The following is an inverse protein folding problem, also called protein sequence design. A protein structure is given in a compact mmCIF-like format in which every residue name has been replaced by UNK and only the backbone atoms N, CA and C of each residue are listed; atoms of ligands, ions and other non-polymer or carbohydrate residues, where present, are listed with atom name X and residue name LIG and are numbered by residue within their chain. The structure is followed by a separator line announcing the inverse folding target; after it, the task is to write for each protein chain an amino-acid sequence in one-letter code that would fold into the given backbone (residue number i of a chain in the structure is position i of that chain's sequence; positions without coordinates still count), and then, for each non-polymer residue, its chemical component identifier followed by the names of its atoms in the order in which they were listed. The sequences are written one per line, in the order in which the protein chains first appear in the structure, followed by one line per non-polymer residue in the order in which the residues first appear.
data_IF_857647142740
#
_entry.id   IF_857647142740
#
_cell.length_a   1.000
_cell.length_b   1.000
_cell.length_c   1.000
_cell.angle_alpha   90.00
_cell.angle_beta   90.00
_cell.angle_gamma   90.00
#
_symmetry.space_group_name_H-M   'P 1'
#
loop_
_entity.id
_entity.type
_entity.pdbx_description
1 polymer ?
#
# COMPACT_ATOMS: atom_id res chain seq x y z
N UNK A 1 17.28 3.38 -29.06
CA UNK A 1 15.92 2.84 -29.97
C UNK A 1 14.85 3.53 -29.40
N UNK A 2 14.18 2.76 -27.98
CA UNK A 2 13.36 3.19 -26.70
C UNK A 2 13.16 4.57 -26.92
N UNK A 3 14.44 5.37 -26.82
CA UNK A 3 14.33 6.81 -26.67
C UNK A 3 13.35 7.40 -27.77
N UNK A 4 13.64 6.99 -29.00
CA UNK A 4 12.77 7.37 -30.12
C UNK A 4 11.39 7.17 -29.84
N UNK A 5 11.49 6.37 -29.65
CA UNK A 5 10.34 5.99 -29.85
C UNK A 5 8.89 6.92 -28.35
N UNK A 6 9.69 6.98 -27.51
CA UNK A 6 8.94 7.86 -26.39
C UNK A 6 9.14 9.61 -26.95
N UNK A 7 10.07 10.19 -27.93
CA UNK A 7 10.28 10.99 -28.35
C UNK A 7 8.72 11.37 -29.37
N UNK A 8 8.33 10.46 -30.05
CA UNK A 8 7.28 10.06 -30.84
C UNK A 8 6.18 9.57 -30.27
N UNK A 9 5.90 9.90 -28.91
CA UNK A 9 4.79 9.49 -28.29
C UNK A 9 4.05 7.86 -28.71
N UNK A 10 5.58 6.87 -28.45
CA UNK A 10 5.16 5.33 -29.25
C UNK A 10 5.56 4.71 -27.50
N UNK A 11 4.43 4.96 -26.58
CA UNK A 11 4.79 4.10 -25.49
C UNK A 11 4.68 2.69 -25.33
N UNK A 12 4.14 2.36 -26.38
CA UNK A 12 4.12 0.68 -26.37
C UNK A 12 5.27 0.48 -27.17
N UNK A 13 5.87 0.63 -28.35
CA UNK A 13 6.88 0.60 -28.94
C UNK A 13 7.80 0.98 -27.97
N UNK A 14 8.22 1.79 -27.26
CA UNK A 14 9.02 1.96 -26.80
C UNK A 14 9.16 1.09 -25.62
N UNK A 15 8.10 0.38 -24.61
CA UNK A 15 8.23 -0.38 -23.63
C UNK A 15 8.32 -2.10 -24.70
N UNK A 16 7.93 -2.67 -25.66
CA UNK A 16 8.29 -3.23 -26.19
C UNK A 16 9.68 -3.47 -26.49
N UNK A 17 10.30 -2.42 -26.83
CA UNK A 17 12.03 -2.45 -27.02
C UNK A 17 12.60 -2.11 -26.11
N UNK A 18 12.30 -1.67 -24.72
CA UNK A 18 12.92 -1.49 -23.70
C UNK A 18 12.74 -3.04 -23.04
N UNK A 19 12.03 -3.89 -22.94
CA UNK A 19 11.51 -5.33 -22.70
C UNK A 19 12.16 -6.29 -23.76
N UNK A 20 12.42 -6.31 -24.82
CA UNK A 20 13.64 -7.03 -25.77
C UNK A 20 15.32 -6.46 -25.11
N UNK A 21 15.33 -5.04 -24.89
CA UNK A 21 16.66 -5.20 -23.98
C UNK A 21 16.97 -6.05 -22.58
N UNK A 22 15.91 -5.58 -22.18
CA UNK A 22 16.00 -6.28 -20.70
C UNK A 22 15.95 -7.76 -20.45
N UNK A 23 15.22 -8.17 -21.23
CA UNK A 23 15.28 -10.18 -21.66
C UNK A 23 16.43 -10.16 -22.39
N UNK A 24 17.25 -9.79 -22.99
CA UNK A 24 18.45 -9.61 -23.32
C UNK A 24 19.54 -9.28 -23.18
N UNK A 25 19.56 -8.77 -21.09
CA UNK A 25 20.28 -8.30 -20.26
C UNK A 25 21.39 -7.15 -20.95
N UNK A 26 20.81 -6.80 -21.72
CA UNK A 26 21.55 -5.42 -22.84
C UNK A 26 21.34 -3.91 -22.07
N UNK A 27 20.55 -4.36 -20.84
CA UNK A 27 19.92 -2.86 -19.93
C UNK A 27 21.03 -2.96 -18.82
N UNK A 28 21.91 -2.03 -18.53
CA UNK A 28 22.93 -2.02 -17.84
C UNK A 28 22.19 -0.74 -16.78
N UNK A 29 21.85 0.30 -17.26
CA UNK A 29 21.72 1.76 -16.82
C UNK A 29 20.51 1.58 -16.00
N UNK A 30 20.46 1.93 -14.59
CA UNK A 30 19.61 2.43 -13.66
C UNK A 30 18.68 2.77 -14.01
N UNK A 31 18.60 4.32 -14.42
CA UNK A 31 17.84 4.73 -15.56
C UNK A 31 16.70 4.55 -16.32
N UNK A 32 17.30 3.70 -17.16
CA UNK A 32 17.09 2.65 -17.99
C UNK A 32 15.78 1.79 -17.39
N UNK A 33 16.29 1.09 -16.54
CA UNK A 33 15.67 0.08 -15.62
C UNK A 33 14.32 1.05 -14.66
N UNK A 34 14.94 1.58 -14.52
CA UNK A 34 13.44 2.62 -13.61
C UNK A 34 12.81 3.40 -14.69
N UNK A 35 12.80 3.74 -15.79
CA UNK A 35 12.18 4.22 -16.95
C UNK A 35 11.13 2.99 -17.59
N UNK A 36 11.87 1.65 -17.14
CA UNK A 36 11.22 0.43 -17.76
C UNK A 36 9.85 0.21 -17.24
N UNK A 37 9.88 0.02 -15.74
CA UNK A 37 9.31 0.15 -14.42
C UNK A 37 8.37 0.70 -14.74
N UNK A 38 8.45 2.53 -14.48
CA UNK A 38 7.65 3.61 -14.76
C UNK A 38 6.62 3.71 -16.40
N UNK A 39 7.34 2.91 -17.13
CA UNK A 39 6.53 3.10 -18.32
C UNK A 39 5.53 2.05 -18.68
N UNK A 40 6.21 0.62 -17.95
CA UNK A 40 5.18 -0.30 -17.57
C UNK A 40 3.92 -0.35 -16.26
N UNK A 41 3.61 0.89 -15.13
CA UNK A 41 2.82 1.37 -14.63
C UNK A 41 1.99 2.04 -15.54
N UNK A 42 2.49 3.15 -16.21
CA UNK A 42 1.92 3.94 -16.94
C UNK A 42 0.60 3.43 -18.01
N UNK A 43 1.34 2.02 -18.96
CA UNK A 43 0.70 1.23 -19.57
C UNK A 43 -0.23 0.02 -18.84
N UNK A 44 -0.07 0.57 -17.68
CA UNK A 44 -1.89 -0.70 -17.06
C UNK A 44 -0.84 -1.83 -17.04
N UNK A 45 0.54 -2.26 -16.81
CA UNK A 45 1.53 -3.38 -16.77
C UNK A 45 1.84 -3.79 -15.35
N UNK A 46 0.96 -3.67 -13.89
CA UNK A 46 1.41 -3.29 -12.85
C UNK A 46 2.55 -4.64 -12.29
N UNK A 47 1.64 -5.98 -12.42
CA UNK A 47 2.86 -6.17 -11.96
C UNK A 47 3.97 -6.78 -12.66
N UNK A 48 4.01 -6.77 -14.12
CA UNK A 48 5.37 -6.92 -14.67
C UNK A 48 6.66 -5.36 -14.22
N UNK A 49 6.04 -4.43 -14.01
CA UNK A 49 6.22 -3.22 -13.37
C UNK A 49 7.14 -3.73 -11.78
N UNK A 50 6.17 -4.32 -11.07
CA UNK A 50 6.33 -4.81 -9.89
C UNK A 50 8.11 -5.54 -9.96
N UNK A 51 7.57 -6.81 -10.45
CA UNK A 51 8.76 -7.51 -10.61
C UNK A 51 9.94 -7.22 -11.05
N UNK A 52 10.33 -5.95 -12.34
CA UNK A 52 11.49 -5.65 -13.13
C UNK A 52 12.03 -4.85 -11.82
N UNK A 53 11.27 -4.09 -10.69
CA UNK A 53 11.60 -3.26 -10.00
C UNK A 53 12.54 -3.99 -8.70
N UNK A 54 11.52 -5.20 -8.68
CA UNK A 54 12.02 -5.70 -7.28
C UNK A 54 12.95 -6.18 -7.77
N UNK A 55 13.40 -7.26 -8.62
CA UNK A 55 14.81 -7.27 -9.08
C UNK A 55 15.51 -7.18 -9.23
N UNK A 56 15.56 -5.76 -9.75
CA UNK A 56 16.97 -4.75 -10.34
C UNK A 56 17.24 -3.98 -8.74
N UNK A 57 16.23 -4.05 -7.63
CA UNK A 57 16.57 -3.08 -6.81
C UNK A 57 17.34 -4.07 -5.82
N UNK A 58 16.85 -5.50 -5.42
CA UNK A 58 17.60 -6.84 -5.12
C UNK A 58 18.99 -7.14 -5.68
N UNK A 59 19.29 -6.68 -6.88
CA UNK A 59 20.42 -7.10 -7.59
C UNK A 59 21.07 -5.95 -7.43
N UNK A 60 20.93 -4.55 -6.45
CA UNK A 60 21.71 -3.84 -6.21
C UNK A 60 21.59 -2.55 -7.43
N UNK A 61 20.95 -2.63 -8.60
CA UNK A 61 20.56 -2.20 -10.16
C UNK A 61 20.04 -0.87 -9.88
N UNK A 62 18.66 -1.26 -9.31
CA UNK A 62 18.28 0.33 -8.17
C UNK A 62 18.24 0.51 -6.89
N UNK A 63 18.86 1.90 -6.91
CA UNK A 63 18.46 1.94 -5.11
C UNK A 63 17.19 1.80 -4.71
N UNK A 64 17.05 0.83 -3.69
CA UNK A 64 16.10 1.38 -2.32
C UNK A 64 16.01 2.32 -1.26
N UNK A 65 15.89 3.68 -2.16
CA UNK A 65 15.21 4.71 -1.99
C UNK A 65 13.82 4.84 -1.86
N UNK A 66 12.94 6.39 -1.54
CA UNK A 66 11.60 6.30 -0.78
C UNK A 66 10.98 6.27 -2.04
N UNK A 67 11.36 7.21 -3.64
CA UNK A 67 10.73 7.26 -4.92
C UNK A 67 10.69 6.15 -5.25
N UNK A 68 11.77 5.16 -5.52
CA UNK A 68 11.58 3.64 -5.72
C UNK A 68 10.85 2.97 -5.13
N UNK A 69 10.97 2.77 -3.48
CA UNK A 69 9.78 2.30 -2.72
C UNK A 69 8.23 2.28 -2.82
N UNK A 70 8.40 3.68 -3.18
CA UNK A 70 7.01 3.75 -3.20
C UNK A 70 6.20 3.75 -4.38
N UNK A 71 7.12 3.37 -5.94
CA UNK A 71 7.01 3.15 -6.97
C UNK A 71 6.56 1.44 -7.00
N UNK A 72 7.30 0.63 -6.34
CA UNK A 72 7.36 -0.43 -5.79
C UNK A 72 6.25 -0.79 -5.23
N UNK A 73 5.98 -0.13 -4.33
CA UNK A 73 4.42 -0.29 -3.41
C UNK A 73 2.91 0.13 -4.34
N UNK A 74 3.55 0.94 -4.93
CA UNK A 74 1.97 0.92 -6.00
C UNK A 74 1.83 0.06 -7.27
N UNK A 75 3.01 -0.47 -7.62
CA UNK A 75 2.94 -1.29 -8.58
C UNK A 75 2.23 -2.73 -8.27
N UNK A 76 3.07 -2.97 -6.81
CA UNK A 76 2.48 -4.26 -6.24
C UNK A 76 0.83 -4.19 -5.63
N UNK A 77 0.29 -2.95 -5.23
CA UNK A 77 -0.73 -3.19 -4.56
C UNK A 77 -1.71 -2.93 -5.91
N UNK A 78 -1.25 -2.18 -7.34
CA UNK A 78 -2.25 -2.44 -8.43
C UNK A 78 -2.55 -3.88 -8.74
N UNK A 79 -1.20 -4.83 -8.82
CA UNK A 79 -1.08 -6.14 -8.88
C UNK A 79 -1.75 -6.49 -8.55
N UNK A 80 -2.36 -6.22 -7.28
CA UNK A 80 -3.22 -6.82 -6.55
C UNK A 80 -2.47 -8.28 -5.79
N UNK A 81 -1.14 -7.91 -5.71
CA UNK A 81 -0.33 -8.61 -4.96
C UNK A 81 0.25 -8.24 -3.35
N UNK A 82 -0.80 -8.13 -2.72
CA UNK A 82 -0.57 -7.39 -1.38
C UNK A 82 0.17 -7.58 -0.24
N UNK A 83 0.54 -9.31 -0.16
CA UNK A 83 1.80 -9.95 0.50
C UNK A 83 2.95 -8.63 0.40
N UNK A 84 3.42 -8.70 -1.11
CA UNK A 84 4.57 -8.19 -1.57
C UNK A 84 4.59 -6.75 -1.22
N UNK A 85 3.15 -6.13 -1.24
CA UNK A 85 3.03 -4.60 -1.21
C UNK A 85 3.14 -4.18 0.24
N UNK A 86 3.31 -5.80 1.42
CA UNK A 86 3.11 -4.80 2.88
C UNK A 86 4.75 -5.69 2.83
N UNK A 87 5.37 -5.85 2.35
CA UNK A 87 7.15 -6.39 2.30
C UNK A 87 7.52 -5.08 2.31
N UNK A 88 7.14 -3.57 1.09
CA UNK A 88 7.29 -3.26 0.83
C UNK A 88 7.35 -1.79 1.67
N UNK A 89 6.14 -1.63 2.28
CA UNK A 89 5.56 -0.96 3.72
C UNK A 89 6.91 -1.28 4.72
N UNK A 90 6.92 -2.21 4.87
CA UNK A 90 7.60 -2.68 6.15
C UNK A 90 9.12 -1.78 6.04
N UNK A 91 9.77 -2.00 4.79
CA UNK A 91 11.09 -1.34 4.45
C UNK A 91 10.53 0.13 4.27
N UNK A 92 9.67 0.59 4.09
CA UNK A 92 9.75 1.98 3.25
C UNK A 92 9.57 2.92 4.72
N UNK A 93 8.46 2.37 6.04
CA UNK A 93 7.52 2.59 6.67
C UNK A 93 8.70 3.89 7.87
N UNK A 94 9.55 2.71 8.66
CA UNK A 94 11.36 3.10 8.81
C UNK A 94 11.93 4.56 8.20
N UNK A 95 11.97 4.58 7.34
CA UNK A 95 12.93 5.64 6.15
C UNK A 95 12.27 6.79 6.81
N UNK A 96 10.86 6.62 6.70
CA UNK A 96 9.99 7.91 6.40
C UNK A 96 8.86 8.35 7.62
N UNK A 97 9.12 7.86 8.40
CA UNK A 97 8.35 8.01 10.22
C UNK A 97 7.17 8.57 9.82
N UNK A 98 6.09 7.67 8.66
CA UNK A 98 4.84 8.73 8.37
C UNK A 98 4.09 6.88 8.77
N UNK A 99 3.20 7.84 9.65
CA UNK A 99 1.68 6.86 9.91
C UNK A 99 0.81 6.44 8.79
N UNK A 100 0.85 6.99 7.77
CA UNK A 100 0.05 7.08 6.96
C UNK A 100 0.54 5.76 6.09
N UNK A 101 1.25 5.31 5.84
CA UNK A 101 1.94 4.03 5.31
C UNK A 101 0.84 2.59 6.22
N UNK A 102 0.85 2.93 7.55
CA UNK A 102 0.31 1.67 8.28
C UNK A 102 -0.57 1.93 8.35
N UNK A 103 -1.85 2.97 7.91
CA UNK A 103 -3.01 2.95 7.39
C UNK A 103 -3.02 2.28 5.86
N UNK A 104 -2.22 2.39 5.16
CA UNK A 104 -2.15 1.47 3.74
C UNK A 104 -1.78 0.18 4.59
N UNK A 105 -1.10 -0.22 5.31
CA UNK A 105 -0.98 -1.58 5.36
C UNK A 105 -2.31 -2.52 6.25
N UNK A 106 -2.92 -1.41 6.94
CA UNK A 106 -4.00 -2.17 7.51
C UNK A 106 -4.71 -2.46 6.20
N UNK A 107 -5.40 -1.71 5.55
CA UNK A 107 -6.33 -2.11 4.14
C UNK A 107 -5.92 -2.77 3.25
N UNK A 108 -4.56 -3.12 3.13
CA UNK A 108 -4.02 -4.36 2.68
C UNK A 108 -4.32 -5.64 3.25
N UNK A 109 -4.08 -5.49 4.60
CA UNK A 109 -4.83 -6.85 5.50
C UNK A 109 -6.30 -7.17 5.48
N UNK A 110 -6.90 -5.93 5.23
CA UNK A 110 -8.51 -6.27 5.43
C UNK A 110 -8.54 -6.92 3.51
N UNK A 111 -7.81 -6.47 2.73
CA UNK A 111 -8.22 -7.26 1.45
C UNK A 111 -7.96 -8.65 1.45
N UNK A 112 -7.15 -9.03 2.27
CA UNK A 112 -6.99 -10.35 3.09
C UNK A 112 -7.54 -10.92 4.44
N UNK A 113 -8.10 -10.01 4.93
CA UNK A 113 -9.04 -10.75 6.01
C UNK A 113 -8.19 -11.04 7.37
N UNK A 114 -6.95 -10.58 7.19
CA UNK A 114 -6.25 -10.50 8.27
C UNK A 114 -6.34 -9.44 8.99
N UNK A 115 -6.99 -9.95 10.45
CA UNK A 115 -7.50 -8.82 11.10
C UNK A 115 -6.27 -8.44 12.48
N UNK A 116 -5.77 -9.67 12.89
CA UNK A 116 -4.79 -9.62 14.03
C UNK A 116 -4.09 -8.53 12.93
N UNK A 117 -3.22 -8.93 11.88
CA UNK A 117 -2.27 -7.76 11.15
C UNK A 117 -3.24 -6.12 11.39
N UNK A 118 -4.21 -5.87 11.17
CA UNK A 118 -5.06 -5.01 10.79
C UNK A 118 -5.07 -4.20 12.23
N UNK A 119 -4.84 -5.28 13.40
CA UNK A 119 -4.87 -4.45 14.80
C UNK A 119 -3.27 -3.95 15.21
N UNK A 120 -2.47 -4.61 14.50
CA UNK A 120 -0.92 -4.27 14.82
C UNK A 120 -1.07 -2.93 13.78
N UNK A 121 -1.07 -3.00 12.73
CA UNK A 121 -0.73 -2.23 11.62
C UNK A 121 -1.64 -0.21 12.37
N UNK A 122 -3.32 -0.64 12.69
CA UNK A 122 -3.59 0.16 13.26
C UNK A 122 -2.87 1.10 14.56
N UNK A 123 -1.99 0.24 15.48
CA UNK A 123 -1.45 0.51 16.79
C UNK A 123 -0.59 1.14 16.17
N UNK A 124 0.45 0.77 15.22
CA UNK A 124 1.53 1.78 14.74
C UNK A 124 0.90 2.92 13.76
N UNK A 125 0.06 2.63 13.39
CA UNK A 125 -0.56 4.01 12.68
C UNK A 125 -0.95 5.13 13.81
N UNK A 126 -1.56 4.93 14.71
CA UNK A 126 -1.39 5.78 15.80
C UNK A 126 -0.17 6.38 17.00
N UNK A 127 0.32 5.70 16.47
CA UNK A 127 1.63 6.30 16.97
C UNK A 127 2.41 8.04 17.02
N UNK A 128 1.62 8.29 15.41
CA UNK A 128 2.31 9.00 14.92
C UNK A 128 1.21 10.06 15.35
N UNK A 129 1.98 11.70 15.78
CA UNK A 129 1.02 12.45 15.83
C UNK A 129 0.47 13.64 15.08
N UNK A 130 1.10 13.23 14.15
CA UNK A 130 0.42 13.94 12.80
C UNK A 130 -0.51 13.30 11.79
N UNK A 131 -1.21 12.05 12.32
CA UNK A 131 -1.98 11.67 12.03
C UNK A 131 -3.26 12.39 11.11
N UNK A 132 -3.14 12.66 10.11
CA UNK A 132 -4.49 13.21 9.87
C UNK A 132 -6.33 12.60 9.74
N UNK A 133 -6.29 11.55 9.77
CA UNK A 133 -7.71 11.48 10.17
C UNK A 133 -7.82 9.73 11.13
N UNK A 134 -7.57 9.67 12.31
CA UNK A 134 -6.94 9.01 13.15
C UNK A 134 -8.20 8.03 13.65
N UNK A 135 -9.56 9.04 13.70
CA UNK A 135 -10.93 8.25 13.37
C UNK A 135 -10.94 7.12 12.10
N UNK A 136 -10.53 6.92 11.07
CA UNK A 136 -10.80 6.31 9.83
C UNK A 136 -9.95 5.01 10.44
N UNK A 137 -8.65 5.27 11.49
CA UNK A 137 -7.86 4.11 11.99
C UNK A 137 -8.88 2.96 12.91
N UNK A 138 -9.29 4.05 13.94
CA UNK A 138 -10.46 3.57 15.03
C UNK A 138 -11.46 2.60 14.09
N UNK A 139 -11.82 2.93 13.25
CA UNK A 139 -12.90 2.32 12.87
C UNK A 139 -12.47 1.27 11.98
N UNK A 140 -11.49 1.11 11.34
CA UNK A 140 -10.38 -0.33 10.77
C UNK A 140 -10.35 -1.33 11.87
N UNK A 141 -9.61 -0.30 12.90
CA UNK A 141 -9.90 -1.38 14.25
C UNK A 141 -10.39 -1.96 15.06
N UNK A 142 -11.55 -1.00 15.31
CA UNK A 142 -12.79 -1.60 15.81
C UNK A 142 -13.62 -2.72 14.70
N UNK A 143 -13.40 -2.97 13.21
CA UNK A 143 -13.98 -3.89 12.25
C UNK A 143 -13.03 -4.58 12.44
N UNK A 144 -12.06 -4.65 12.84
CA UNK A 144 -11.15 -6.07 13.11
C UNK A 144 -11.63 -6.61 14.39
N UNK A 145 -11.06 -6.17 15.55
CA UNK A 145 -12.25 -6.70 16.86
C UNK A 145 -13.51 -7.21 16.62
N UNK A 146 -14.30 -6.88 15.97
CA UNK A 146 -15.39 -7.28 15.42
C UNK A 146 -14.93 -8.49 14.60
N UNK A 147 -14.65 -8.77 13.72
CA UNK A 147 -14.82 -10.19 13.24
C UNK A 147 -13.80 -10.88 13.79
N UNK A 148 -13.11 -10.69 14.90
CA UNK A 148 -12.26 -11.28 16.31
C UNK A 148 -13.61 -11.80 16.96
N UNK A 149 -14.47 -11.27 17.44
CA UNK A 149 -15.51 -11.43 18.06
C UNK A 149 -15.10 -11.13 19.57
N UNK A 150 -14.22 -10.02 19.51
CA UNK A 150 -13.71 -9.17 20.50
C UNK A 150 -14.29 -8.19 20.74
N UNK A 151 -15.72 -8.15 20.65
CA UNK A 151 -16.99 -6.76 20.70
C UNK A 151 -16.72 -6.01 21.76
N UNK A 152 -16.16 -5.99 22.96
CA UNK A 152 -15.35 -5.03 24.25
C UNK A 152 -14.67 -3.94 23.18
N UNK A 153 -13.22 -4.22 23.14
CA UNK A 153 -12.58 -3.88 22.57
C UNK A 153 -12.99 -2.79 20.85
N UNK A 154 -14.11 -4.19 20.27
CA UNK A 154 -14.85 -3.05 18.81
C UNK A 154 -15.16 -2.08 19.46
N UNK A 155 -16.27 -2.33 20.68
CA UNK A 155 -16.98 -0.93 20.52
C UNK A 155 -15.91 0.12 21.53
N UNK A 156 -14.83 -0.13 22.45
CA UNK A 156 -13.59 0.84 22.55
C UNK A 156 -13.22 2.00 21.60
N UNK A 157 -12.86 1.28 20.21
CA UNK A 157 -12.50 1.55 19.25
C UNK A 157 -13.22 2.35 18.36
N UNK A 158 -14.56 1.91 18.12
CA UNK A 158 -15.91 2.46 17.78
C UNK A 158 -16.01 3.91 18.29
N UNK A 159 -15.89 4.34 19.87
CA UNK A 159 -16.26 5.42 20.76
C UNK A 159 -14.89 6.32 20.56
N UNK A 160 -13.69 5.63 20.45
CA UNK A 160 -12.69 6.80 20.18
C UNK A 160 -12.92 6.91 18.86
N UNK A 161 -13.43 6.66 17.74
CA UNK A 161 -13.48 7.18 16.78
C UNK A 161 -14.73 8.40 16.66
N UNK A 162 -16.09 8.06 17.29
CA UNK A 162 -16.62 9.02 18.27
C UNK A 162 -16.16 10.40 18.59
N UNK A 163 -14.73 10.27 19.19
CA UNK A 163 -14.73 11.47 20.20
C UNK A 163 -13.86 12.39 19.38
N UNK A 164 -13.04 11.95 18.60
CA UNK A 164 -11.85 12.37 17.77
C UNK A 164 -11.93 12.64 16.02
N UNK A 165 -13.23 11.84 15.92
CA UNK A 165 -13.49 11.95 14.25
C UNK A 165 -14.05 12.78 13.74
N UNK A 166 -14.17 12.69 12.27
CA UNK A 166 -15.25 13.59 11.98
C UNK A 166 -16.56 13.29 12.27
N UNK A 167 -17.55 13.89 11.57
CA UNK A 167 -18.90 13.83 11.49
C UNK A 167 -18.84 12.62 10.58
N UNK A 168 -18.44 11.98 9.76
CA UNK A 168 -18.62 10.79 9.20
C UNK A 168 -18.25 10.47 9.45
N UNK A 169 -17.22 9.61 10.85
CA UNK A 169 -16.63 9.14 11.62
C UNK A 169 -17.57 8.50 12.59
N UNK A 170 -18.10 9.53 12.61
CA UNK A 170 -18.98 9.42 14.40
C UNK A 170 -20.40 8.73 14.11
N UNK A 171 -20.96 9.01 12.78
CA UNK A 171 -22.10 8.09 12.18
C UNK A 171 -21.56 6.67 11.66
N UNK A 172 -20.76 6.58 11.31
CA UNK A 172 -19.96 5.14 10.90
C UNK A 172 -19.94 4.14 11.83
N UNK A 173 -18.94 5.02 13.00
CA UNK A 173 -18.82 4.66 14.48
C UNK A 173 -20.22 4.03 15.28
N UNK A 174 -21.14 4.89 15.66
CA UNK A 174 -22.13 4.27 16.08
C UNK A 174 -22.86 3.74 15.15
N UNK A 175 -23.20 3.55 13.90
CA UNK A 175 -23.98 2.24 13.09
C UNK A 175 -23.26 1.24 13.56
N UNK A 176 -21.85 1.15 13.33
CA UNK A 176 -21.21 -0.39 14.13
C UNK A 176 -21.21 -0.35 15.38
N UNK A 177 -21.36 0.44 15.98
CA UNK A 177 -21.72 0.43 17.81
C UNK A 177 -23.00 -0.53 18.04
N UNK A 178 -24.08 -0.04 17.05
CA UNK A 178 -25.38 -0.85 17.31
C UNK A 178 -25.32 -2.81 16.80
N UNK A 179 -24.58 -2.92 15.35
CA UNK A 179 -24.14 -4.00 14.83
C UNK A 179 -23.94 -4.57 16.14
N UNK A 180 -22.29 -4.44 16.55
CA UNK A 180 -21.96 -4.96 17.60
C UNK A 180 -22.78 -5.43 18.82
N UNK A 181 -23.37 -4.74 19.34
CA UNK A 181 -24.10 -4.60 20.26
C UNK A 181 -25.57 -5.53 20.00
N UNK A 182 -26.01 -5.53 19.07
CA UNK A 182 -26.97 -7.00 18.44
C UNK A 182 -26.25 -8.16 18.21
N UNK A 183 -24.70 -8.32 18.06
CA UNK A 183 -23.95 -9.63 17.78
C UNK A 183 -23.82 -10.20 18.88
N UNK A 184 -23.78 -9.03 19.86
CA UNK A 184 -22.86 -9.87 21.21
C UNK A 184 -24.71 -10.34 22.15
N UNK A 185 -25.85 -10.08 21.82
CA UNK A 185 -26.78 -10.91 22.20
C UNK A 185 -27.23 -9.54 23.64
#
# INVERSE_FOLDING_TARGET
MAGAYMEMQKDADALAALNLGYKNNSIEKKETLESLGRLSLYLEIPYQAAVIMQENMDAGLIEKNEDNLRLLLGAWTSAREFKEAIEVIDVLAPMIEDGSLFIQKAMLLNEMSDWNGIKEATEMALLDPNLENPGDVFILRGMAHTELEEYDQAIESFTEAIEIGSDSNKRNAESWIEYVSDRRG
#
